data_IF_159697384168
#
_entry.id   IF_159697384168
#
_cell.length_a   1.000
_cell.length_b   1.000
_cell.length_c   1.000
_cell.angle_alpha   90.00
_cell.angle_beta   90.00
_cell.angle_gamma   90.00
#
_symmetry.space_group_name_H-M   'P 1'
#
loop_
_entity.id
_entity.type
_entity.pdbx_description
1 polymer ?
#
# COMPACT_ATOMS: atom_id res chain seq x y z
N UNK A 1 18.03 -49.56 -8.83
CA UNK A 1 17.39 -48.92 -8.21
C UNK A 1 17.88 -49.06 -7.20
N UNK A 2 17.91 -47.05 -7.16
CA UNK A 2 18.49 -46.31 -5.81
C UNK A 2 17.51 -46.28 -5.03
N UNK A 3 18.11 -46.89 -3.72
CA UNK A 3 17.34 -46.81 -2.62
C UNK A 3 17.90 -45.52 -1.74
N UNK A 4 17.14 -44.47 -2.08
CA UNK A 4 16.94 -43.13 -0.98
C UNK A 4 16.50 -43.57 0.69
N UNK A 5 17.94 -43.48 1.07
CA UNK A 5 17.68 -44.19 2.86
C UNK A 5 16.65 -42.78 3.21
N UNK A 6 15.38 -43.39 4.40
CA UNK A 6 14.40 -43.01 5.11
C UNK A 6 15.26 -41.25 5.84
N UNK A 7 16.38 -40.64 6.21
CA UNK A 7 16.94 -40.08 6.76
C UNK A 7 17.58 -38.82 5.48
N UNK A 8 17.64 -39.24 4.24
CA UNK A 8 17.48 -38.49 3.12
C UNK A 8 16.26 -37.90 2.43
N UNK A 9 15.64 -38.67 2.77
CA UNK A 9 14.41 -38.18 2.37
C UNK A 9 13.45 -37.08 3.29
N UNK A 10 13.57 -37.19 4.32
CA UNK A 10 13.68 -36.22 5.70
C UNK A 10 13.98 -34.96 5.48
N UNK A 11 15.65 -35.20 4.99
CA UNK A 11 16.17 -34.04 4.85
C UNK A 11 16.22 -32.90 3.75
N UNK A 12 15.35 -33.81 2.29
CA UNK A 12 15.10 -33.31 1.55
C UNK A 12 13.86 -32.84 1.73
N UNK A 13 13.17 -33.27 2.31
CA UNK A 13 11.48 -32.86 2.87
C UNK A 13 11.93 -31.74 3.90
N UNK A 14 12.72 -31.55 4.90
CA UNK A 14 13.05 -30.59 5.33
C UNK A 14 13.41 -29.11 5.26
N UNK A 15 14.27 -29.47 3.84
CA UNK A 15 15.02 -28.39 2.90
C UNK A 15 13.63 -27.42 1.80
N UNK A 16 12.92 -28.16 1.37
CA UNK A 16 12.08 -28.21 0.49
C UNK A 16 10.85 -26.86 1.23
N UNK A 17 10.80 -27.62 2.76
CA UNK A 17 9.54 -26.38 3.35
C UNK A 17 10.35 -25.56 3.93
N UNK A 18 11.69 -25.33 4.26
CA UNK A 18 12.48 -24.19 4.63
C UNK A 18 12.49 -23.37 2.97
N UNK A 19 12.73 -23.68 1.92
CA UNK A 19 12.67 -22.71 0.41
C UNK A 19 11.37 -22.43 0.71
N UNK A 20 10.23 -23.41 0.63
CA UNK A 20 8.99 -23.00 0.46
C UNK A 20 8.80 -21.57 1.57
N UNK A 21 8.73 -22.01 2.97
CA UNK A 21 8.71 -21.12 3.72
C UNK A 21 9.47 -19.71 3.45
N UNK A 22 10.43 -19.63 2.98
CA UNK A 22 11.40 -18.41 2.83
C UNK A 22 10.90 -17.74 1.53
N UNK A 23 10.68 -18.88 0.63
CA UNK A 23 9.61 -18.00 -0.51
C UNK A 23 8.67 -16.78 -0.20
N UNK A 24 7.72 -17.75 0.53
CA UNK A 24 6.12 -17.18 1.43
C UNK A 24 6.58 -16.13 1.29
N UNK A 25 7.32 -15.95 2.85
CA UNK A 25 7.65 -14.84 3.66
C UNK A 25 8.62 -13.46 2.61
N UNK A 26 9.34 -13.99 1.60
CA UNK A 26 9.99 -12.93 0.55
C UNK A 26 9.06 -12.32 -0.25
N UNK A 27 8.00 -12.93 -0.64
CA UNK A 27 6.59 -13.05 -1.66
C UNK A 27 5.89 -12.04 -0.99
N UNK A 28 5.49 -12.07 0.45
CA UNK A 28 4.30 -11.28 1.51
C UNK A 28 5.07 -9.94 1.85
N UNK A 29 6.53 -10.11 1.89
CA UNK A 29 6.99 -8.86 2.58
C UNK A 29 6.60 -7.18 2.28
N UNK A 30 6.12 -6.50 3.18
CA UNK A 30 5.89 -5.24 3.13
C UNK A 30 6.77 -4.35 2.00
N UNK A 31 5.73 -3.83 1.27
CA UNK A 31 6.75 -3.37 -0.32
C UNK A 31 6.05 -2.01 -0.24
N UNK A 32 6.79 -0.89 -0.96
CA UNK A 32 5.63 0.36 -1.47
C UNK A 32 5.18 -0.08 -2.54
N UNK A 33 4.37 0.47 -3.00
CA UNK A 33 3.65 0.48 -4.15
C UNK A 33 3.66 1.59 -5.44
N UNK A 34 3.33 2.36 -4.84
CA UNK A 34 3.90 4.17 -5.03
C UNK A 34 4.17 4.65 -3.88
N UNK A 35 4.92 5.70 -4.55
CA UNK A 35 5.02 6.74 -4.08
C UNK A 35 5.34 8.30 -4.45
N UNK A 36 4.66 9.67 -4.40
CA UNK A 36 4.65 10.83 -5.27
C UNK A 36 4.45 11.72 -4.20
N UNK A 37 5.10 12.96 -4.66
CA UNK A 37 4.31 14.50 -3.97
C UNK A 37 3.45 15.35 -5.33
N UNK A 38 2.11 15.68 -4.35
CA UNK A 38 1.52 16.78 -4.76
C UNK A 38 2.31 17.88 -4.55
N UNK A 39 1.84 18.83 -5.12
CA UNK A 39 1.97 20.18 -4.86
C UNK A 39 0.68 21.17 -5.49
N UNK A 40 -0.54 21.93 -4.73
CA UNK A 40 -1.95 22.13 -5.07
C UNK A 40 -1.52 23.24 -5.18
N UNK A 41 -1.60 24.55 -5.99
CA UNK A 41 -1.97 25.76 -5.82
C UNK A 41 -3.11 25.55 -5.19
N UNK A 42 -3.68 27.38 -4.68
CA UNK A 42 -4.95 27.67 -4.06
C UNK A 42 -6.16 27.58 -5.13
N UNK A 43 -6.65 26.56 -4.91
CA UNK A 43 -7.69 25.59 -5.01
C UNK A 43 -8.51 24.98 -5.35
N UNK A 44 -9.41 24.00 -6.06
CA UNK A 44 -9.47 22.12 -5.94
C UNK A 44 -8.80 22.02 -7.16
N UNK A 45 -7.95 21.33 -6.82
CA UNK A 45 -6.84 20.01 -8.27
C UNK A 45 -6.95 18.50 -7.39
N UNK A 46 -6.89 17.62 -8.26
CA UNK A 46 -7.15 15.91 -8.22
C UNK A 46 -5.84 15.37 -8.82
N UNK A 47 -5.26 14.59 -7.74
CA UNK A 47 -4.28 13.91 -8.80
C UNK A 47 -4.58 12.31 -8.35
N UNK A 48 -4.69 11.55 -10.10
CA UNK A 48 -4.47 10.16 -10.15
C UNK A 48 -3.76 9.44 -10.04
N UNK A 49 -3.95 7.97 -9.73
CA UNK A 49 -2.52 7.26 -9.65
C UNK A 49 -2.86 5.46 -9.36
N UNK A 50 -2.38 4.92 -10.85
CA UNK A 50 -2.87 4.00 -10.62
C UNK A 50 -1.78 2.75 -9.80
N UNK A 51 -2.33 1.93 -9.32
CA UNK A 51 -1.18 1.08 -8.83
C UNK A 51 -1.60 -0.81 -8.57
N UNK A 52 -1.08 -1.90 -8.64
CA UNK A 52 -1.23 -2.79 -8.63
C UNK A 52 -1.01 -3.79 -7.18
N UNK A 53 -1.73 -4.04 -6.47
CA UNK A 53 -1.51 -5.39 -5.36
C UNK A 53 -1.14 -6.27 -5.69
N UNK A 54 0.07 -6.93 -5.67
CA UNK A 54 0.37 -8.23 -5.99
C UNK A 54 -0.36 -9.43 -5.33
N UNK A 55 0.04 -10.65 -6.00
CA UNK A 55 -0.32 -12.07 -5.64
C UNK A 55 0.10 -12.09 -4.20
N UNK A 56 -0.42 -12.45 -3.23
CA UNK A 56 -0.21 -12.88 -1.75
C UNK A 56 -0.58 -11.34 -1.04
N UNK A 57 -0.28 -10.62 -1.94
CA UNK A 57 -0.51 -9.35 -0.70
C UNK A 57 -2.43 -9.06 -1.04
N UNK A 58 -2.61 -9.16 0.55
CA UNK A 58 -4.00 -8.62 1.04
C UNK A 58 -4.46 -7.40 2.20
N UNK A 59 -3.33 -6.92 2.01
CA UNK A 59 -3.54 -5.54 3.22
C UNK A 59 -2.68 -4.29 2.15
N UNK A 60 -3.19 -2.93 2.58
CA UNK A 60 -2.55 -2.02 1.68
C UNK A 60 -3.01 -0.34 3.11
N UNK A 61 -1.80 -0.01 3.30
CA UNK A 61 -1.97 1.02 3.91
C UNK A 61 -1.11 2.22 3.14
N UNK A 62 -2.46 3.75 3.31
CA UNK A 62 -2.04 4.70 3.19
C UNK A 62 -0.85 5.61 3.74
N UNK A 63 -0.31 6.09 3.24
CA UNK A 63 0.36 7.35 4.18
C UNK A 63 0.48 8.59 3.73
N UNK A 64 0.21 9.64 4.18
CA UNK A 64 0.36 10.66 4.00
C UNK A 64 0.62 11.71 4.52
N UNK A 65 2.03 12.18 4.25
CA UNK A 65 2.89 13.66 4.57
C UNK A 65 2.69 14.78 4.20
N UNK A 66 2.00 15.36 4.51
CA UNK A 66 1.68 17.11 4.35
C UNK A 66 3.35 17.76 4.79
N UNK A 67 3.62 18.22 4.09
CA UNK A 67 5.23 18.93 3.92
C UNK A 67 4.98 20.49 4.53
N UNK A 68 3.97 21.36 4.13
CA UNK A 68 3.15 22.45 3.79
C UNK A 68 1.71 22.82 3.41
N UNK A 69 0.78 23.78 4.16
CA UNK A 69 -0.45 24.10 3.21
C UNK A 69 -1.30 24.04 4.69
N UNK A 70 -2.70 24.54 4.20
CA UNK A 70 -4.01 24.08 5.06
C UNK A 70 -4.96 24.29 4.35
N UNK A 71 -5.24 23.30 3.10
CA UNK A 71 -6.24 22.90 2.28
C UNK A 71 -6.27 21.94 2.87
N UNK A 72 -8.26 21.81 2.92
CA UNK A 72 -8.54 20.44 3.09
C UNK A 72 -8.32 19.07 2.22
N UNK A 73 -7.94 17.63 2.32
CA UNK A 73 -7.47 17.36 1.28
C UNK A 73 -8.36 15.78 1.53
N UNK A 74 -8.46 15.14 0.88
CA UNK A 74 -9.42 14.06 0.38
C UNK A 74 -8.40 13.09 -0.09
N UNK A 75 -8.26 11.84 0.40
CA UNK A 75 -7.45 10.43 -0.14
C UNK A 75 -8.53 9.58 -0.41
N UNK A 76 -8.56 9.02 -1.36
CA UNK A 76 -9.33 7.51 -1.52
C UNK A 76 -8.65 6.78 -2.72
N UNK A 77 -9.27 4.92 -2.51
CA UNK A 77 -8.80 4.14 -3.14
C UNK A 77 -10.41 4.05 -3.57
N UNK A 78 -9.61 3.40 -5.09
CA UNK A 78 -10.95 2.72 -6.42
C UNK A 78 -10.67 1.63 -6.83
N UNK A 79 -11.60 0.56 -7.18
CA UNK A 79 -11.53 -0.66 -7.71
C UNK A 79 -12.76 -0.38 -8.66
N UNK A 80 -12.11 0.06 -9.67
CA UNK A 80 -13.11 0.45 -11.01
C UNK A 80 -13.70 1.61 -10.65
N UNK A 81 -14.67 1.63 -10.42
CA UNK A 81 -15.74 3.08 -9.97
C UNK A 81 -15.95 3.37 -8.58
N UNK A 82 -15.80 1.93 -7.59
CA UNK A 82 -15.83 1.65 -6.34
C UNK A 82 -15.22 1.85 -5.17
N UNK A 83 -15.43 3.44 -4.30
CA UNK A 83 -14.97 3.10 -3.28
C UNK A 83 -14.21 2.34 -2.43
N UNK A 84 -13.34 1.97 -1.98
CA UNK A 84 -12.62 0.69 -1.34
C UNK A 84 -12.27 1.37 0.12
N UNK A 85 -11.97 2.81 -0.19
CA UNK A 85 -11.61 3.76 0.60
C UNK A 85 -11.38 5.01 0.86
N UNK A 86 -11.68 6.08 1.70
CA UNK A 86 -11.51 7.57 1.63
C UNK A 86 -11.22 7.60 2.92
N UNK A 87 -10.58 8.39 3.11
CA UNK A 87 -10.12 9.29 4.45
C UNK A 87 -10.01 10.95 3.83
N UNK A 88 -10.75 11.73 4.88
CA UNK A 88 -10.85 13.56 4.33
C UNK A 88 -9.88 14.25 6.03
N UNK A 89 -9.21 14.96 5.81
CA UNK A 89 -8.45 15.74 6.73
C UNK A 89 -8.18 17.33 6.80
N UNK A 90 -8.68 17.97 7.39
CA UNK A 90 -7.71 19.22 6.93
C UNK A 90 -6.58 19.49 7.39
N UNK A 91 -5.92 20.31 7.56
CA UNK A 91 -4.01 20.34 8.03
C UNK A 91 -3.85 21.97 9.09
N UNK A 92 -4.34 21.53 10.23
CA UNK A 92 -4.38 22.40 11.01
C UNK A 92 -3.10 21.76 12.27
N UNK A 93 -2.04 20.59 12.20
CA UNK A 93 -1.33 20.64 13.04
C UNK A 93 -0.57 19.30 12.84
N UNK A 94 -0.87 18.06 12.32
CA UNK A 94 -0.64 17.28 11.63
C UNK A 94 0.28 16.99 11.10
N UNK A 95 1.21 16.48 11.22
CA UNK A 95 2.56 16.54 9.97
C UNK A 95 2.32 15.29 8.71
N UNK A 96 1.85 13.96 9.62
CA UNK A 96 2.27 12.60 9.15
C UNK A 96 0.40 11.98 9.59
N UNK A 97 -0.06 11.60 8.43
CA UNK A 97 -1.43 10.80 8.70
C UNK A 97 -1.08 9.36 7.97
N UNK A 98 -1.51 8.09 8.85
CA UNK A 98 -1.10 7.08 8.19
C UNK A 98 -2.48 6.42 8.54
N UNK A 99 -3.21 5.44 7.78
CA UNK A 99 -4.10 4.88 7.79
C UNK A 99 -4.37 3.78 8.42
N UNK A 100 -5.31 2.65 9.03
CA UNK A 100 -4.95 1.43 8.79
C UNK A 100 -4.53 0.42 7.87
N UNK A 101 -4.05 -1.11 8.26
CA UNK A 101 -4.70 -1.61 7.02
C UNK A 101 -5.50 -2.35 6.35
N UNK A 102 -6.39 -1.83 5.31
CA UNK A 102 -7.16 -1.69 4.79
C UNK A 102 -6.36 -3.11 3.87
N UNK A 103 -8.14 -3.77 4.04
CA UNK A 103 -8.13 -5.40 3.60
C UNK A 103 -8.23 -5.28 2.22
N UNK A 104 -7.55 -5.18 1.10
CA UNK A 104 -7.96 -5.70 -0.34
C UNK A 104 -7.03 -6.97 -1.04
N UNK A 105 -8.08 -7.03 -2.22
CA UNK A 105 -7.54 -8.56 -2.62
C UNK A 105 -6.73 -7.97 -3.74
N UNK A 106 -5.68 -9.09 -4.29
CA UNK A 106 -4.56 -8.51 -5.38
C UNK A 106 -5.51 -8.06 -6.47
N UNK A 107 -5.20 -6.99 -7.37
CA UNK A 107 -5.56 -6.69 -8.52
C UNK A 107 -4.79 -5.12 -8.64
N UNK A 108 -5.76 -4.38 -9.78
CA UNK A 108 -5.60 -2.94 -9.97
C UNK A 108 -6.11 -1.87 -9.24
N UNK A 109 -6.22 -0.93 -9.15
CA UNK A 109 -6.69 -0.10 -8.37
C UNK A 109 -6.49 1.52 -7.97
N UNK A 110 -6.85 2.67 -8.14
CA UNK A 110 -6.88 3.36 -8.38
C UNK A 110 -6.94 4.62 -7.08
N UNK A 111 -5.70 5.61 -7.19
CA UNK A 111 -5.73 6.35 -5.78
C UNK A 111 -5.93 7.58 -6.47
N UNK A 112 -6.56 8.00 -5.20
CA UNK A 112 -7.09 9.48 -5.91
C UNK A 112 -6.54 10.44 -5.04
N UNK A 113 -6.10 11.49 -4.78
CA UNK A 113 -5.85 12.41 -3.80
C UNK A 113 -5.93 13.81 -4.40
N UNK A 114 -6.66 14.26 -3.93
CA UNK A 114 -8.21 15.74 -3.85
C UNK A 114 -7.47 16.84 -2.48
N UNK A 115 -7.80 17.84 -3.36
CA UNK A 115 -7.86 19.32 -2.36
C UNK A 115 -9.24 19.85 -2.27
N UNK A 116 -9.84 20.69 -1.80
CA UNK A 116 -10.42 21.24 -1.47
C UNK A 116 -10.85 23.02 -0.66
N UNK A 117 -11.00 23.88 -1.05
CA UNK A 117 -11.12 25.50 -0.73
C UNK A 117 -10.33 26.05 -0.70
N UNK A 118 -9.85 27.32 -0.16
CA UNK A 118 -8.74 27.95 -0.41
C UNK A 118 -7.91 27.73 0.21
N UNK A 119 -6.79 27.36 -0.21
CA UNK A 119 -5.68 26.90 0.27
C UNK A 119 -4.41 26.36 -0.51
N UNK A 120 -3.17 26.28 -0.44
CA UNK A 120 -2.02 25.56 -0.77
C UNK A 120 -2.01 24.11 -0.41
N UNK A 121 -1.77 23.11 -0.78
CA UNK A 121 -0.92 21.72 -0.22
C UNK A 121 0.41 21.30 -0.70
N UNK A 122 1.11 20.93 0.01
CA UNK A 122 2.24 20.15 -0.58
C UNK A 122 2.26 19.02 0.34
N UNK A 123 2.13 17.67 -0.14
CA UNK A 123 2.17 16.45 0.72
C UNK A 123 2.72 15.28 -0.21
N UNK A 124 3.38 14.34 0.66
CA UNK A 124 4.21 13.18 -0.22
C UNK A 124 2.73 12.10 0.28
N UNK A 125 2.90 11.31 -0.47
CA UNK A 125 1.83 9.98 -0.35
C UNK A 125 2.40 8.81 -0.79
N UNK A 126 2.48 7.83 -0.26
CA UNK A 126 3.10 6.86 0.16
C UNK A 126 1.58 5.41 0.44
N UNK A 127 1.83 4.44 -0.75
CA UNK A 127 1.19 3.35 -0.73
C UNK A 127 1.77 1.96 -0.32
N UNK A 128 1.71 1.12 0.62
CA UNK A 128 1.98 0.27 1.19
C UNK A 128 1.42 -1.11 0.90
N UNK A 129 1.83 -2.21 0.48
CA UNK A 129 1.03 -3.41 0.86
C UNK A 129 1.77 -4.44 1.40
N UNK A 130 1.11 -5.74 1.71
CA UNK A 130 1.64 -6.84 2.70
C UNK A 130 1.24 -7.78 2.34
N UNK A 131 1.54 -8.52 2.47
CA UNK A 131 1.06 -10.10 3.14
C UNK A 131 0.81 -10.49 4.27
N UNK A 132 0.05 -11.93 4.53
CA UNK A 132 0.06 -12.64 5.66
C UNK A 132 0.83 -12.38 6.75
N UNK A 133 1.56 -12.61 7.40
CA UNK A 133 1.60 -12.31 8.59
C UNK A 133 2.39 -11.14 9.32
N UNK A 134 3.16 -10.10 8.13
CA UNK A 134 3.68 -9.00 8.22
C UNK A 134 2.59 -7.96 9.43
#
# INVERSE_FOLDING_TARGET
MLTISSRKLVGIAMLVIAVVFVAYLALTYPRVLVSFTVSFTVGADVKHVEFEVPFLHERVQVEVRVRSGNALWTASILEGENIVWRHTASQSSQTTYTSEWIKMSNGRYNFTFATAGLGSLEAEVKIVSKGGFW
#
